data_IF_751706856941
#
_entry.id   IF_751706856941
#
_cell.length_a   1.000
_cell.length_b   1.000
_cell.length_c   1.000
_cell.angle_alpha   90.00
_cell.angle_beta   90.00
_cell.angle_gamma   90.00
#
_symmetry.space_group_name_H-M   'P 1'
#
loop_
_entity.id
_entity.type
_entity.pdbx_description
1 polymer ?
#
# COMPACT_ATOMS: atom_id res chain seq x y z
N UNK A 1 -6.02 -5.46 16.70
CA UNK A 1 -4.41 -5.17 16.94
C UNK A 1 -4.34 -3.66 15.87
N UNK A 2 -2.58 -3.17 16.09
CA UNK A 2 -2.31 -2.43 15.44
C UNK A 2 -2.39 -1.88 14.40
N UNK A 3 -2.37 -1.44 13.36
CA UNK A 3 -1.74 -1.40 11.62
C UNK A 3 -1.38 0.08 11.47
N UNK A 4 -0.15 -0.34 10.96
CA UNK A 4 0.70 0.89 10.60
C UNK A 4 0.76 0.32 9.08
N UNK A 5 1.66 1.48 8.57
CA UNK A 5 2.11 1.65 7.47
C UNK A 5 3.40 0.39 6.98
N UNK A 6 4.54 0.37 7.68
CA UNK A 6 5.19 -0.54 7.94
C UNK A 6 4.91 -2.25 7.16
N UNK A 7 3.04 -1.97 8.36
CA UNK A 7 2.50 -3.52 8.24
C UNK A 7 2.15 -4.15 7.00
N UNK A 8 1.50 -3.02 5.74
CA UNK A 8 1.23 -3.17 4.73
C UNK A 8 2.23 -3.00 3.78
N UNK A 9 3.12 -2.58 4.10
CA UNK A 9 4.14 -2.28 2.96
C UNK A 9 4.33 -3.87 2.13
N UNK A 10 4.48 -4.53 2.43
CA UNK A 10 5.15 -6.43 1.92
C UNK A 10 3.71 -6.57 1.58
N UNK A 11 2.74 -6.20 1.75
CA UNK A 11 1.40 -6.72 1.21
C UNK A 11 0.86 -5.93 -0.04
N UNK A 12 1.31 -3.86 0.06
CA UNK A 12 0.80 -3.56 -1.47
C UNK A 12 1.70 -3.84 -1.88
N UNK A 13 2.95 -4.01 -1.87
CA UNK A 13 3.87 -4.42 -2.94
C UNK A 13 3.50 -5.95 -3.04
N UNK A 14 3.12 -6.92 -2.97
CA UNK A 14 2.09 -8.65 -3.68
C UNK A 14 1.07 -7.70 -4.34
N UNK A 15 0.41 -6.87 -4.04
CA UNK A 15 -0.40 -6.44 -4.51
C UNK A 15 -0.31 -5.80 -5.89
N UNK A 16 0.66 -4.96 -5.84
CA UNK A 16 1.05 -4.49 -6.98
C UNK A 16 1.81 -5.72 -8.61
N UNK A 17 2.37 -6.42 -7.25
CA UNK A 17 3.28 -7.99 -8.83
C UNK A 17 2.37 -8.55 -8.79
N UNK A 18 1.15 -8.59 -8.38
CA UNK A 18 -0.34 -9.52 -9.12
C UNK A 18 -0.64 -8.60 -10.23
N UNK A 19 -0.28 -7.67 -10.66
CA UNK A 19 -1.18 -6.72 -11.70
C UNK A 19 0.51 -7.40 -12.87
N UNK A 20 -0.53 -7.53 -14.32
CA UNK A 20 0.48 -7.83 -15.00
C UNK A 20 1.61 -6.92 -15.69
N UNK A 21 1.43 -5.57 -15.18
CA UNK A 21 2.54 -4.29 -15.49
C UNK A 21 3.39 -4.24 -14.24
N UNK A 22 2.55 -4.42 -13.11
CA UNK A 22 3.07 -4.36 -11.70
C UNK A 22 3.03 -3.17 -11.13
N UNK A 23 1.95 -2.26 -12.18
CA UNK A 23 0.84 -0.70 -11.21
C UNK A 23 -0.24 -1.54 -10.64
N UNK A 24 -0.38 -0.65 -10.00
CA UNK A 24 -1.87 -0.69 -8.49
C UNK A 24 -2.27 0.71 -8.80
N UNK A 25 -3.58 0.91 -8.99
CA UNK A 25 -3.58 2.49 -8.46
C UNK A 25 -3.83 2.54 -6.90
N UNK A 26 -3.88 3.95 -6.45
CA UNK A 26 -4.48 3.96 -4.84
C UNK A 26 -5.76 2.86 -4.34
N UNK A 27 -6.62 3.64 -5.42
CA UNK A 27 -7.56 3.14 -5.36
C UNK A 27 -7.69 1.37 -5.03
N UNK A 28 -7.23 0.79 -6.19
CA UNK A 28 -7.34 -0.22 -6.16
C UNK A 28 -6.48 -1.40 -5.00
N UNK A 29 -5.43 -0.96 -4.90
CA UNK A 29 -4.56 -0.96 -3.58
C UNK A 29 -5.36 -0.96 -2.04
N UNK A 30 -6.55 -0.24 -1.61
CA UNK A 30 -6.94 -0.03 -0.84
C UNK A 30 -8.46 -0.50 -0.74
N UNK A 31 -8.67 -1.48 -2.09
CA UNK A 31 -9.57 -2.28 -2.19
C UNK A 31 -9.03 -3.76 -2.08
N UNK A 32 -7.83 -3.92 -2.26
CA UNK A 32 -7.04 -5.23 -2.23
C UNK A 32 -6.71 -5.63 -0.83
N UNK A 33 -5.98 -4.46 -0.03
CA UNK A 33 -5.74 -4.50 1.28
C UNK A 33 -6.73 -4.71 2.42
N UNK A 34 -8.26 -4.05 2.32
CA UNK A 34 -9.34 -4.36 2.82
C UNK A 34 -9.66 -6.07 2.94
N UNK A 35 -9.39 -6.51 1.51
CA UNK A 35 -9.99 -7.96 1.10
C UNK A 35 -8.57 -8.95 2.17
N UNK A 36 -7.48 -8.46 2.15
CA UNK A 36 -6.27 -9.13 3.13
C UNK A 36 -6.57 -8.85 4.27
N UNK A 37 -6.89 -7.37 4.78
CA UNK A 37 -6.41 -7.06 6.30
C UNK A 37 -8.11 -7.57 6.69
N UNK A 38 -9.31 -7.36 6.13
CA UNK A 38 -10.81 -7.39 6.74
C UNK A 38 -10.61 -6.42 8.21
N UNK A 39 -10.53 -5.16 8.27
CA UNK A 39 -10.28 -3.87 8.66
C UNK A 39 -11.59 -3.93 9.88
N UNK A 40 -11.68 -4.11 11.28
CA UNK A 40 -12.70 -3.66 12.00
C UNK A 40 -12.36 -2.73 12.66
N UNK A 41 -13.54 -2.79 13.65
CA UNK A 41 -13.67 -1.65 14.97
C UNK A 41 -12.99 -0.10 14.21
N UNK A 42 -12.69 0.05 15.15
CA UNK A 42 -11.65 1.75 14.55
C UNK A 42 -11.32 1.79 13.25
N UNK A 43 -10.70 1.07 12.96
CA UNK A 43 -9.51 1.11 11.12
C UNK A 43 -11.08 1.10 10.44
N UNK A 44 -12.78 -0.11 10.79
CA UNK A 44 -13.69 0.35 9.37
C UNK A 44 -14.31 1.51 10.06
N UNK A 45 -14.18 2.35 10.87
CA UNK A 45 -14.77 3.80 11.12
C UNK A 45 -14.42 4.47 9.83
N UNK A 46 -15.78 5.67 9.12
CA UNK A 46 -15.23 6.92 8.43
C UNK A 46 -15.22 8.07 8.92
N UNK A 47 -14.06 8.04 8.76
CA UNK A 47 -13.56 9.97 9.20
C UNK A 47 -14.25 10.99 9.02
N UNK A 48 -14.83 11.57 10.02
CA UNK A 48 -15.06 13.06 9.48
C UNK A 48 -15.11 13.60 8.72
N UNK A 49 -16.55 14.08 8.09
CA UNK A 49 -16.41 14.91 6.81
C UNK A 49 -15.98 13.99 5.60
N UNK A 50 -15.37 12.61 5.77
CA UNK A 50 -14.89 12.35 4.67
C UNK A 50 -15.80 10.81 4.43
N UNK A 51 -15.48 10.24 3.35
CA UNK A 51 -15.81 9.18 2.85
C UNK A 51 -14.94 7.84 2.82
N UNK A 52 -13.71 8.56 3.25
CA UNK A 52 -12.47 7.42 3.93
C UNK A 52 -12.50 6.55 4.95
N UNK A 53 -11.85 5.58 5.27
CA UNK A 53 -12.03 4.88 6.59
C UNK A 53 -10.38 5.07 7.05
N UNK A 54 -9.90 5.24 8.70
CA UNK A 54 -9.32 5.04 9.24
C UNK A 54 -8.07 4.18 8.03
N UNK A 55 -8.15 2.88 8.08
CA UNK A 55 -7.60 1.56 7.29
C UNK A 55 -7.00 2.21 5.56
N UNK A 56 -8.27 2.75 4.79
CA UNK A 56 -7.99 3.68 4.03
C UNK A 56 -7.12 4.84 3.58
N UNK A 57 -7.12 5.72 5.19
CA UNK A 57 -6.03 6.39 5.39
C UNK A 57 -4.59 6.15 5.23
N UNK A 58 -4.86 5.40 6.13
CA UNK A 58 -3.11 4.27 6.68
C UNK A 58 -2.45 3.85 5.04
N UNK A 59 -3.20 3.18 3.97
CA UNK A 59 -3.10 2.83 2.74
C UNK A 59 -2.63 4.58 2.15
N UNK A 60 -3.25 5.33 1.76
CA UNK A 60 -3.11 6.58 1.15
C UNK A 60 -1.81 7.47 2.09
N UNK A 61 -1.63 7.25 3.61
CA UNK A 61 -0.26 7.34 3.98
C UNK A 61 1.24 6.80 3.46
N UNK A 62 1.02 5.34 2.95
CA UNK A 62 2.25 4.57 2.10
C UNK A 62 2.18 5.36 1.12
N UNK A 63 1.29 5.40 0.20
CA UNK A 63 2.00 6.52 -0.89
C UNK A 63 2.28 7.76 -0.73
N UNK A 64 1.52 8.39 0.11
CA UNK A 64 1.59 10.30 -0.05
C UNK A 64 3.23 10.50 0.99
N UNK A 65 3.29 9.00 2.19
CA UNK A 65 5.02 9.74 2.84
C UNK A 65 6.18 9.00 1.85
N UNK A 66 5.73 8.99 0.64
CA UNK A 66 6.97 8.47 -0.24
C UNK A 66 7.91 8.96 -0.54
N UNK A 67 8.54 9.86 0.11
CA UNK A 67 9.96 10.97 0.22
C UNK A 67 9.96 10.36 2.05
N UNK A 68 9.08 9.54 2.93
CA UNK A 68 10.30 9.33 4.03
C UNK A 68 11.28 8.71 3.55
N UNK A 69 12.25 8.64 4.35
CA UNK A 69 13.68 7.40 4.28
C UNK A 69 12.97 6.44 4.74
N UNK A 70 11.93 5.64 5.19
CA UNK A 70 11.57 4.39 5.40
C UNK A 70 10.66 3.80 4.52
N UNK A 71 10.14 4.71 3.57
CA UNK A 71 9.34 4.56 2.41
C UNK A 71 9.61 3.04 1.51
N UNK A 72 8.72 2.65 1.01
CA UNK A 72 8.98 1.49 -0.22
C UNK A 72 9.59 2.17 -1.37
N UNK A 73 9.42 3.22 -1.59
CA UNK A 73 9.85 4.12 -2.97
C UNK A 73 10.95 4.90 -2.62
N UNK A 74 11.27 5.19 -1.55
CA UNK A 74 12.79 5.44 -1.04
C UNK A 74 13.64 4.50 -1.13
N UNK A 75 13.31 3.19 -0.63
CA UNK A 75 13.89 2.02 -0.53
C UNK A 75 14.59 1.33 -1.81
N UNK A 76 13.54 1.87 -2.77
CA UNK A 76 13.80 1.28 -4.53
C UNK A 76 12.62 0.33 -4.97
N UNK A 77 11.56 0.08 -4.11
CA UNK A 77 11.04 -1.31 -4.46
C UNK A 77 9.75 -0.84 -5.06
N UNK A 78 9.11 0.43 -5.31
CA UNK A 78 8.19 1.28 -5.99
C UNK A 78 8.68 2.45 -6.79
N UNK A 79 8.10 2.73 -7.47
CA UNK A 79 7.48 4.00 -8.47
C UNK A 79 6.37 4.42 -8.07
N UNK A 80 6.30 5.63 -7.40
CA UNK A 80 5.52 6.33 -7.60
C UNK A 80 4.60 6.93 -9.18
N UNK A 81 3.16 6.88 -9.66
CA UNK A 81 3.00 6.87 -10.66
C UNK A 81 2.12 8.13 -10.52
N UNK A 82 2.41 9.34 -11.27
CA UNK A 82 1.78 11.04 -10.98
C UNK A 82 0.96 10.50 -11.60
N UNK A 83 0.56 10.23 -12.89
CA UNK A 83 -0.55 9.96 -13.87
C UNK A 83 -1.62 9.27 -13.08
N UNK A 84 -1.15 8.26 -12.72
CA UNK A 84 -2.44 7.26 -12.06
C UNK A 84 -2.68 7.14 -10.57
N UNK A 85 -1.74 7.62 -10.20
CA UNK A 85 -2.05 8.27 -8.37
C UNK A 85 -2.05 6.38 -7.90
N UNK A 86 -0.87 5.86 -7.96
CA UNK A 86 -0.63 4.40 -7.46
C UNK A 86 0.72 4.56 -7.57
N UNK A 87 1.27 3.13 -7.63
CA UNK A 87 2.42 3.00 -7.44
C UNK A 87 3.09 1.34 -8.17
N UNK A 88 4.14 1.30 -9.00
CA UNK A 88 4.50 0.41 -10.27
C UNK A 88 5.63 -0.50 -8.98
N UNK A 89 5.63 -2.01 -8.75
CA UNK A 89 6.86 -2.61 -8.42
C UNK A 89 7.75 -2.75 -9.11
N UNK A 90 9.37 -2.62 -8.82
CA UNK A 90 10.53 -2.68 -9.36
C UNK A 90 10.85 -3.84 -9.45
N UNK A 91 11.93 -3.91 -10.33
CA UNK A 91 12.45 -5.50 -10.19
C UNK A 91 13.27 -5.71 -8.46
N UNK A 92 13.83 -4.46 -7.69
CA UNK A 92 14.21 -4.82 -6.43
C UNK A 92 13.28 -5.08 -5.66
N UNK A 93 12.06 -4.45 -5.60
CA UNK A 93 10.30 -4.52 -4.67
C UNK A 93 10.15 -6.27 -5.39
N UNK A 94 10.11 -7.16 -6.11
CA UNK A 94 9.98 -8.29 -6.63
C UNK A 94 10.89 -8.89 -6.20
N UNK A 95 12.27 -8.90 -5.68
CA UNK A 95 13.50 -9.51 -5.42
C UNK A 95 12.86 -9.52 -3.89
N UNK A 96 12.93 -8.39 -3.20
CA UNK A 96 12.38 -8.16 -2.01
C UNK A 96 11.31 -9.26 -1.28
N UNK A 97 10.31 -8.75 -2.00
CA UNK A 97 9.28 -9.67 -1.72
C UNK A 97 9.06 -11.34 -1.64
N UNK A 98 10.12 -11.75 -2.56
CA UNK A 98 10.05 -12.97 -2.75
C UNK A 98 11.10 -13.65 -1.77
N UNK A 99 11.73 -13.26 -0.92
CA UNK A 99 12.67 -13.10 0.19
C UNK A 99 11.85 -12.67 1.68
N UNK A 100 10.86 -12.41 1.70
CA UNK A 100 9.94 -11.72 2.76
C UNK A 100 9.42 -13.10 3.13
N UNK A 101 9.31 -13.23 4.44
CA UNK A 101 8.35 -14.40 5.09
C UNK A 101 6.92 -14.04 4.85
N UNK A 102 6.38 -14.92 4.73
CA UNK A 102 5.03 -15.32 4.63
C UNK A 102 4.11 -14.82 5.94
#
# INVERSE_FOLDING_TARGET
MLIRERDIAIPALRAAAGKPDGYISTADLISALEVEFEPSGEYAEILDGRQDTKFSQIVRNLVSHRESRTSIFASGYADYVEGGHGLRITAAGREFIAQAPE
#
